data_IF_329892771445
#
_entry.id   IF_329892771445
#
_cell.length_a   1.000
_cell.length_b   1.000
_cell.length_c   1.000
_cell.angle_alpha   90.00
_cell.angle_beta   90.00
_cell.angle_gamma   90.00
#
_symmetry.space_group_name_H-M   'P 1'
#
loop_
_entity.id
_entity.type
_entity.pdbx_description
1 polymer ?
#
# COMPACT_ATOMS: atom_id res chain seq x y z
N UNK A 1 -47.42 24.03 -22.11
CA UNK A 1 -46.97 23.20 -21.52
C UNK A 1 -45.32 22.92 -21.21
N UNK A 2 -44.25 23.88 -20.44
CA UNK A 2 -42.77 23.36 -20.41
C UNK A 2 -42.56 22.68 -19.38
N UNK A 3 -41.85 21.22 -20.33
CA UNK A 3 -40.85 20.08 -19.67
C UNK A 3 -40.09 20.96 -18.99
N UNK A 4 -39.43 21.36 -18.05
CA UNK A 4 -38.26 21.29 -17.47
C UNK A 4 -37.16 20.03 -17.16
N UNK A 5 -36.31 20.26 -18.10
CA UNK A 5 -35.61 18.42 -17.96
C UNK A 5 -34.54 19.34 -17.04
N UNK A 6 -34.33 18.63 -15.77
CA UNK A 6 -33.66 18.61 -15.03
C UNK A 6 -32.70 17.73 -15.13
N UNK A 7 -31.30 18.37 -15.80
CA UNK A 7 -30.07 17.66 -15.88
C UNK A 7 -29.56 17.71 -14.50
N UNK A 8 -29.69 16.19 -13.96
CA UNK A 8 -28.57 16.00 -12.56
C UNK A 8 -27.66 15.33 -12.96
N UNK A 9 -26.47 16.26 -12.59
CA UNK A 9 -25.01 16.58 -13.00
C UNK A 9 -24.71 15.31 -11.83
N UNK A 10 -24.47 13.97 -12.26
CA UNK A 10 -23.59 12.76 -11.67
C UNK A 10 -22.06 13.40 -11.45
N UNK A 11 -21.64 14.26 -10.11
CA UNK A 11 -20.17 14.27 -10.06
C UNK A 11 -19.53 12.86 -10.03
N UNK A 12 -18.37 12.72 -10.40
CA UNK A 12 -17.74 11.56 -9.96
C UNK A 12 -17.43 11.48 -8.54
N UNK A 13 -17.66 10.55 -7.98
CA UNK A 13 -17.37 10.48 -6.53
C UNK A 13 -15.96 9.72 -6.89
N UNK A 14 -15.45 10.48 -6.99
CA UNK A 14 -13.75 9.68 -7.21
C UNK A 14 -13.62 9.22 -5.29
N UNK A 15 -13.19 8.10 -5.53
CA UNK A 15 -13.18 6.86 -4.36
C UNK A 15 -11.87 7.82 -3.96
N UNK A 16 -11.64 8.90 -3.08
CA UNK A 16 -10.28 9.03 -3.08
C UNK A 16 -10.43 8.16 -1.07
N UNK A 17 -9.56 6.94 -1.32
CA UNK A 17 -9.15 6.50 -0.61
C UNK A 17 -8.43 6.95 0.43
N UNK A 18 -9.39 7.85 1.48
CA UNK A 18 -8.92 8.76 2.47
C UNK A 18 -7.66 8.10 3.96
N UNK A 19 -6.68 9.06 3.25
CA UNK A 19 -5.40 9.02 3.85
C UNK A 19 -5.52 8.69 5.76
N UNK A 20 -7.13 8.86 6.00
CA UNK A 20 -6.99 8.90 6.91
C UNK A 20 -7.55 7.51 7.59
N UNK A 21 -7.67 6.68 7.06
CA UNK A 21 -7.75 4.96 7.06
C UNK A 21 -6.29 4.79 8.04
N UNK A 22 -4.79 5.39 7.58
CA UNK A 22 -3.86 4.91 7.95
C UNK A 22 -3.39 5.87 9.17
N UNK A 23 -2.43 5.45 10.42
CA UNK A 23 -1.79 6.22 11.47
C UNK A 23 -0.25 6.22 11.13
N UNK A 24 -0.42 7.52 9.94
CA UNK A 24 0.86 8.26 9.93
C UNK A 24 1.93 8.67 10.78
N UNK A 25 0.88 8.50 12.17
CA UNK A 25 2.11 9.32 13.59
C UNK A 25 2.42 8.19 14.22
N UNK A 26 2.38 6.66 13.63
CA UNK A 26 3.11 4.93 14.49
C UNK A 26 3.80 4.84 12.76
N UNK A 27 5.21 4.28 13.49
CA UNK A 27 5.45 3.19 12.42
C UNK A 27 5.60 1.49 12.76
N UNK A 28 5.83 0.88 12.21
CA UNK A 28 5.99 -0.85 12.66
C UNK A 28 7.07 -1.35 11.82
N UNK A 29 7.57 -1.92 12.63
CA UNK A 29 8.96 -2.69 11.66
C UNK A 29 8.61 -3.80 11.88
N UNK A 30 8.20 -5.07 10.77
CA UNK A 30 8.26 -6.18 10.86
C UNK A 30 8.64 -7.52 9.79
N UNK A 31 9.25 -8.82 9.94
CA UNK A 31 10.06 -9.52 9.13
C UNK A 31 8.37 -10.75 9.07
N UNK A 32 8.67 -10.91 7.67
CA UNK A 32 8.01 -11.65 7.03
C UNK A 32 8.29 -12.26 5.64
N UNK A 33 7.50 -13.49 5.02
CA UNK A 33 7.44 -13.69 3.82
C UNK A 33 6.30 -12.95 2.82
N UNK A 34 6.81 -12.06 1.44
CA UNK A 34 6.30 -12.13 0.70
C UNK A 34 5.28 -13.24 0.00
N UNK A 35 3.81 -13.45 0.25
CA UNK A 35 2.94 -14.21 -0.52
C UNK A 35 2.60 -13.82 -1.82
N UNK A 36 2.55 -12.51 -2.11
CA UNK A 36 2.20 -12.18 -3.26
C UNK A 36 2.52 -10.15 -3.41
N UNK A 37 2.38 -9.60 -4.86
CA UNK A 37 2.85 -8.55 -5.08
C UNK A 37 1.71 -7.98 -6.09
N UNK A 38 0.54 -7.37 -5.50
CA UNK A 38 -0.37 -7.41 -6.45
C UNK A 38 -0.33 -6.05 -7.48
N UNK A 39 0.22 -6.13 -8.01
CA UNK A 39 0.39 -5.20 -9.15
C UNK A 39 -0.88 -4.50 -10.18
N UNK A 40 -1.96 -3.77 -9.10
CA UNK A 40 -3.08 -3.01 -9.66
C UNK A 40 -3.26 -2.08 -9.94
N UNK A 41 -4.04 -1.36 -10.48
CA UNK A 41 -4.91 0.09 -10.16
C UNK A 41 -6.00 -0.11 -9.47
N UNK A 42 -6.53 0.49 -8.60
CA UNK A 42 -5.70 2.29 -8.25
C UNK A 42 -4.24 1.92 -7.29
N UNK A 43 -4.24 1.11 -6.52
CA UNK A 43 -2.70 0.88 -5.82
C UNK A 43 -2.34 -0.44 -6.08
N UNK A 44 -0.81 -0.29 -5.64
CA UNK A 44 -0.24 -1.84 -5.73
C UNK A 44 -0.61 -2.40 -4.18
N UNK A 45 -0.96 -3.25 -3.77
CA UNK A 45 -0.48 -4.12 -2.75
C UNK A 45 0.67 -4.98 -2.20
N UNK A 46 1.41 -5.45 -1.34
CA UNK A 46 2.37 -6.03 -1.38
C UNK A 46 1.75 -7.02 0.50
N UNK A 47 1.28 -8.01 -0.04
CA UNK A 47 0.87 -8.89 0.43
C UNK A 47 2.31 -9.75 1.74
N UNK A 48 2.14 -9.77 2.71
CA UNK A 48 3.01 -10.59 3.42
C UNK A 48 2.71 -11.38 4.56
N UNK A 49 2.99 -12.83 4.62
CA UNK A 49 2.89 -13.21 5.86
C UNK A 49 3.75 -12.96 7.12
N UNK A 50 3.60 -12.36 7.86
CA UNK A 50 4.39 -12.26 8.83
C UNK A 50 5.22 -13.62 9.79
N UNK A 51 6.00 -13.19 10.12
CA UNK A 51 7.05 -14.36 10.79
C UNK A 51 6.03 -14.84 11.81
N UNK A 52 6.24 -16.17 12.28
CA UNK A 52 5.35 -16.72 13.70
C UNK A 52 5.70 -16.20 15.00
N UNK A 53 4.93 -15.74 15.92
CA UNK A 53 5.08 -15.45 16.82
C UNK A 53 4.74 -16.49 17.97
N UNK A 54 5.11 -16.69 19.48
CA UNK A 54 4.44 -17.59 19.70
C UNK A 54 3.10 -17.61 20.58
N UNK A 55 2.14 -18.40 20.12
CA UNK A 55 1.02 -18.23 20.96
C UNK A 55 -0.14 -17.01 19.91
N UNK A 56 0.55 -16.32 18.60
CA UNK A 56 -0.50 -16.03 18.23
C UNK A 56 -0.25 -16.90 16.28
N UNK A 57 -1.29 -17.39 15.90
CA UNK A 57 -1.25 -17.84 14.55
C UNK A 57 -0.83 -17.14 13.03
N UNK A 58 -0.37 -17.48 12.34
CA UNK A 58 0.60 -17.00 11.00
C UNK A 58 -0.64 -15.76 10.39
N UNK A 59 -0.16 -14.87 10.39
CA UNK A 59 -1.13 -14.05 10.05
C UNK A 59 -0.72 -13.18 8.40
N UNK A 60 -1.09 -12.88 7.40
CA UNK A 60 -1.12 -12.24 6.30
C UNK A 60 -1.76 -10.61 6.56
N UNK A 61 -0.69 -9.78 6.36
CA UNK A 61 -1.04 -8.59 6.34
C UNK A 61 -0.92 -8.01 4.80
N UNK A 62 -1.75 -6.96 4.43
CA UNK A 62 -1.63 -6.04 2.85
C UNK A 62 -1.09 -4.72 3.06
N UNK A 63 0.04 -4.72 2.48
CA UNK A 63 0.57 -3.01 2.73
C UNK A 63 0.09 -2.42 1.23
N UNK A 64 -0.75 -0.88 1.76
CA UNK A 64 -0.69 -0.42 0.49
C UNK A 64 0.38 0.52 -0.39
N UNK A 65 0.63 0.30 -1.57
CA UNK A 65 1.45 1.40 -2.24
C UNK A 65 0.95 2.44 -3.13
N UNK A 66 1.67 2.93 -3.88
CA UNK A 66 0.80 4.54 -4.48
C UNK A 66 0.38 3.03 -6.44
N UNK A 67 -0.05 3.93 -6.75
CA UNK A 67 -0.09 3.19 -8.48
C UNK A 67 0.58 3.00 -8.88
N UNK A 68 0.85 1.76 -10.16
CA UNK A 68 1.74 1.15 -10.74
C UNK A 68 2.56 2.20 -11.70
N UNK A 69 1.83 3.42 -12.28
CA UNK A 69 1.90 4.18 -13.27
C UNK A 69 3.14 5.42 -12.00
N UNK A 70 2.87 5.43 -10.85
CA UNK A 70 3.86 6.26 -10.09
C UNK A 70 4.96 5.58 -10.01
N UNK A 71 4.99 4.10 -9.34
CA UNK A 71 5.83 3.10 -9.02
C UNK A 71 6.80 2.83 -9.79
N UNK A 72 6.61 2.55 -11.33
CA UNK A 72 6.99 2.72 -12.32
C UNK A 72 8.29 3.76 -13.20
N UNK A 73 7.77 5.22 -12.77
CA UNK A 73 8.52 6.47 -12.49
C UNK A 73 9.53 6.09 -11.96
N UNK A 74 9.16 5.69 -10.52
CA UNK A 74 10.56 5.46 -9.20
C UNK A 74 11.49 4.15 -9.68
N UNK A 75 11.07 3.13 -10.60
CA UNK A 75 11.93 2.63 -10.69
C UNK A 75 11.51 1.35 -10.78
N UNK A 76 10.03 0.77 -9.88
CA UNK A 76 9.29 -0.06 -10.04
C UNK A 76 9.25 -1.13 -10.68
N UNK A 77 8.92 -2.46 -10.70
CA UNK A 77 8.42 -2.94 -11.74
C UNK A 77 6.97 -4.03 -10.62
N UNK A 78 6.45 -4.76 -11.58
CA UNK A 78 5.21 -5.85 -11.34
C UNK A 78 7.08 -7.33 -10.38
N UNK A 79 7.84 -7.23 -10.53
CA UNK A 79 9.14 -8.30 -10.35
C UNK A 79 9.74 -7.36 -9.47
N UNK A 80 9.58 -6.20 -9.00
CA UNK A 80 10.21 -5.84 -7.28
C UNK A 80 10.17 -6.85 -6.47
N UNK A 81 9.03 -7.07 -6.42
CA UNK A 81 8.84 -8.58 -5.02
C UNK A 81 8.65 -9.90 -6.11
N UNK A 82 8.62 -10.94 -5.64
CA UNK A 82 8.31 -11.92 -5.19
C UNK A 82 7.69 -12.88 -4.46
N UNK A 83 6.91 -13.86 -4.64
CA UNK A 83 6.62 -14.91 -3.69
C UNK A 83 7.65 -15.54 -2.71
N UNK A 84 7.82 -15.73 -1.85
CA UNK A 84 9.11 -16.30 -1.14
C UNK A 84 10.20 -15.17 -0.67
N UNK A 85 9.90 -14.20 -1.12
CA UNK A 85 11.13 -13.13 -0.40
C UNK A 85 10.86 -12.71 0.75
N UNK A 86 12.37 -12.77 1.16
CA UNK A 86 12.10 -12.72 2.88
C UNK A 86 12.49 -11.03 3.28
N UNK A 87 11.76 -10.68 3.79
CA UNK A 87 11.78 -8.62 4.02
C UNK A 87 11.60 -8.33 5.70
N UNK A 88 12.32 -7.32 5.69
CA UNK A 88 11.67 -6.58 6.97
C UNK A 88 11.05 -5.79 6.20
N UNK A 89 9.77 -5.48 6.66
CA UNK A 89 9.03 -4.27 6.32
C UNK A 89 8.91 -2.71 7.32
N UNK A 90 9.08 -1.80 6.88
CA UNK A 90 8.56 -0.44 7.50
C UNK A 90 7.28 0.30 7.33
N UNK A 91 6.19 0.26 7.67
CA UNK A 91 4.89 0.85 7.32
C UNK A 91 4.04 1.52 8.10
N UNK A 92 3.45 2.45 8.35
CA UNK A 92 2.09 2.67 8.91
C UNK A 92 0.65 2.09 8.81
N UNK A 93 0.40 1.61 10.28
CA UNK A 93 -0.68 0.73 10.39
C UNK A 93 -1.97 1.26 10.02
N UNK A 94 -2.62 0.04 9.69
CA UNK A 94 -4.19 1.22 10.24
C UNK A 94 -4.55 1.55 11.43
N UNK A 95 -5.53 2.26 11.08
CA UNK A 95 -6.05 3.13 12.19
C UNK A 95 -7.18 1.67 13.24
N UNK A 96 -7.86 1.17 12.45
CA UNK A 96 -8.70 0.33 12.98
C UNK A 96 -8.09 -1.16 13.35
N UNK A 97 -6.91 -0.83 13.33
CA UNK A 97 -6.15 -2.04 14.09
C UNK A 97 -6.17 -3.64 13.47
N UNK A 98 -6.81 -3.57 11.78
CA UNK A 98 -6.41 -4.25 10.80
C UNK A 98 -5.22 -4.69 10.46
N UNK A 99 -5.20 -5.53 9.46
CA UNK A 99 -3.76 -6.34 9.17
C UNK A 99 -3.52 -5.62 8.07
N UNK A 100 -2.77 -4.11 8.24
CA UNK A 100 -3.06 -3.57 7.37
C UNK A 100 -1.71 -2.28 7.64
N UNK A 101 -1.69 -1.68 5.98
CA UNK A 101 -0.76 -0.31 6.47
C UNK A 101 -0.66 0.44 5.16
N UNK A 102 0.13 1.78 5.42
CA UNK A 102 0.93 2.12 4.29
C UNK A 102 2.33 2.11 3.96
N UNK A 103 2.66 1.20 2.83
CA UNK A 103 4.27 0.81 2.42
C UNK A 103 5.04 1.98 2.81
N UNK A 104 6.31 1.69 3.06
CA UNK A 104 7.45 2.84 3.45
C UNK A 104 8.73 2.41 2.88
N UNK A 105 9.17 1.05 3.46
CA UNK A 105 10.20 0.77 3.07
C UNK A 105 10.16 -0.57 3.49
N UNK A 106 10.93 -1.69 2.37
CA UNK A 106 11.59 -2.71 2.54
C UNK A 106 13.01 -3.42 2.80
N UNK A 107 13.29 -4.09 3.37
CA UNK A 107 14.73 -4.44 2.97
C UNK A 107 14.78 -6.11 3.21
N UNK A 108 15.30 -6.07 2.38
CA UNK A 108 15.69 -7.81 1.62
C UNK A 108 16.17 -8.43 2.19
N UNK A 109 16.21 -9.29 3.61
CA UNK A 109 17.03 -9.95 4.31
C UNK A 109 17.99 -11.22 3.82
N UNK A 110 18.53 -11.18 2.53
CA UNK A 110 19.05 -12.14 2.01
C UNK A 110 20.33 -11.22 1.37
N UNK A 111 20.08 -10.37 1.39
CA UNK A 111 20.63 -8.97 0.49
C UNK A 111 21.08 -7.86 0.92
N UNK A 112 20.23 -7.45 1.93
CA UNK A 112 20.38 -6.60 2.67
C UNK A 112 20.21 -4.94 1.70
N UNK A 113 19.49 -5.35 0.37
CA UNK A 113 18.67 -4.10 -0.35
C UNK A 113 17.58 -3.45 0.24
N UNK A 114 17.57 -2.32 -0.41
CA UNK A 114 16.55 -1.33 0.72
C UNK A 114 15.98 -1.07 -0.84
N UNK A 115 14.58 -1.38 -0.66
CA UNK A 115 13.65 -0.31 -1.96
C UNK A 115 12.65 0.71 -0.52
N UNK A 116 12.03 1.66 -1.27
CA UNK A 116 11.07 2.61 -0.45
C UNK A 116 10.15 3.43 -1.47
N UNK A 117 9.52 3.49 -1.00
CA UNK A 117 7.91 4.34 -1.38
C UNK A 117 7.27 4.32 -0.27
N UNK A 118 6.94 6.10 -0.44
CA UNK A 118 6.25 6.99 0.42
C UNK A 118 4.60 7.14 -0.16
N UNK A 119 3.84 6.31 -0.08
CA UNK A 119 2.35 6.64 -0.31
C UNK A 119 1.83 7.89 -0.48
N UNK A 120 2.24 8.43 0.91
CA UNK A 120 1.76 9.75 1.09
C UNK A 120 2.11 10.53 0.04
N UNK A 121 3.75 10.84 0.20
CA UNK A 121 3.96 11.68 -0.51
C UNK A 121 3.95 11.56 -2.51
N UNK A 122 3.45 10.62 -2.65
CA UNK A 122 3.13 10.38 -4.06
C UNK A 122 1.80 11.15 -4.34
N UNK A 123 0.93 10.84 -3.36
CA UNK A 123 -0.41 11.54 -4.09
C UNK A 123 -0.65 12.84 -3.56
N UNK A 124 0.48 13.16 -3.16
CA UNK A 124 0.20 15.03 -2.96
C UNK A 124 -0.06 15.50 -4.35
N UNK A 125 -1.05 16.10 -4.39
CA UNK A 125 -1.57 17.01 -6.06
C UNK A 125 -0.17 18.26 -5.38
N UNK A 126 0.20 18.08 -6.86
CA UNK A 126 0.78 19.87 -6.65
C UNK A 126 2.27 20.15 -6.21
N UNK A 127 3.04 18.92 -6.56
CA UNK A 127 4.24 19.22 -6.66
C UNK A 127 5.39 19.00 -7.93
N UNK A 128 4.63 19.44 -8.91
CA UNK A 128 5.17 19.50 -10.06
C UNK A 128 5.95 20.66 -10.48
#
# INVERSE_FOLDING_TARGET
MSLLATLAWIAPVAAHHSFAMFDFSKSMTVKGTVTEFRWTNPHVALLVQLDPQPGTPPEVWSLELTSPGNLTRGGWTRHSFKPGDRVELEFNPLRDGKHGGAFNKATFLDTGQVISSNLRAAEKPGLE
#
